data_IF_911032061461
#
_entry.id   IF_911032061461
#
_cell.length_a   1.000
_cell.length_b   1.000
_cell.length_c   1.000
_cell.angle_alpha   90.00
_cell.angle_beta   90.00
_cell.angle_gamma   90.00
#
_symmetry.space_group_name_H-M   'P 1'
#
loop_
_entity.id
_entity.type
_entity.pdbx_description
1 polymer ?
#
# COMPACT_ATOMS: atom_id res chain seq x y z
N UNK A 1 -1.48 11.60 30.05
CA UNK A 1 -0.99 11.33 29.04
C UNK A 1 -1.92 11.70 27.63
N UNK A 2 -0.88 12.49 26.98
CA UNK A 2 -1.68 13.07 25.77
C UNK A 2 -1.60 11.95 24.08
N UNK A 3 -2.16 11.48 24.12
CA UNK A 3 -1.95 10.35 23.20
C UNK A 3 -2.48 11.11 21.86
N UNK A 4 -2.17 10.98 20.44
CA UNK A 4 -2.29 11.37 19.23
C UNK A 4 -3.30 10.53 18.70
N UNK A 5 -4.26 10.69 17.93
CA UNK A 5 -5.58 10.20 17.52
C UNK A 5 -4.78 8.95 16.32
N UNK A 6 -5.57 8.09 16.09
CA UNK A 6 -4.72 7.52 14.56
C UNK A 6 -5.26 8.29 13.56
N UNK A 7 -5.89 9.32 13.67
CA UNK A 7 -7.06 10.02 12.75
C UNK A 7 -5.72 11.07 12.27
N UNK A 8 -5.41 11.57 13.32
CA UNK A 8 -4.13 12.39 13.04
C UNK A 8 -2.73 12.09 12.34
N UNK A 9 -2.36 10.80 12.90
CA UNK A 9 -0.83 10.00 12.38
C UNK A 9 -1.43 10.08 10.98
N UNK A 10 -2.84 9.39 10.88
CA UNK A 10 -2.78 9.19 8.96
C UNK A 10 -3.01 10.40 8.04
N UNK A 11 -3.47 11.65 8.63
CA UNK A 11 -3.50 12.89 8.17
C UNK A 11 -1.91 13.21 8.42
N UNK A 12 -1.26 13.21 9.04
CA UNK A 12 0.01 13.41 8.92
C UNK A 12 1.19 12.93 7.99
N UNK A 13 0.09 11.61 8.12
CA UNK A 13 1.42 11.00 6.88
C UNK A 13 0.73 11.10 5.24
N UNK A 14 -0.16 11.24 4.96
CA UNK A 14 -0.74 11.97 4.14
C UNK A 14 -0.02 13.17 3.15
N UNK A 15 0.24 14.01 4.48
CA UNK A 15 0.60 15.08 4.01
C UNK A 15 2.11 15.25 3.28
N UNK A 16 2.93 13.98 4.15
CA UNK A 16 4.43 13.69 3.41
C UNK A 16 4.65 12.53 2.71
N UNK A 17 3.65 12.16 2.16
CA UNK A 17 3.81 10.77 1.12
C UNK A 17 2.87 11.63 -0.49
N UNK A 18 3.17 10.27 -0.93
CA UNK A 18 2.48 11.03 -2.37
C UNK A 18 1.29 9.89 -2.20
N UNK A 19 0.10 10.48 -2.63
CA UNK A 19 -1.80 10.05 -2.52
C UNK A 19 -2.38 10.25 -3.65
N UNK A 20 -2.54 9.08 -4.36
CA UNK A 20 -3.02 8.90 -6.14
C UNK A 20 -4.28 8.92 -5.69
N UNK A 21 -5.14 9.40 -6.53
CA UNK A 21 -6.55 9.07 -6.66
C UNK A 21 -6.84 7.99 -7.34
N UNK A 22 -8.11 7.39 -7.28
CA UNK A 22 -8.41 6.33 -8.12
C UNK A 22 -8.32 6.38 -9.14
N UNK A 23 -8.64 7.51 -10.40
CA UNK A 23 -8.80 7.54 -11.45
C UNK A 23 -6.87 7.48 -11.84
N UNK A 24 -6.17 7.96 -10.99
CA UNK A 24 -4.71 8.04 -11.05
C UNK A 24 -4.40 7.19 -10.97
N UNK A 25 -4.89 5.53 -10.17
CA UNK A 25 -4.41 4.24 -9.96
C UNK A 25 -4.77 3.62 -10.83
N UNK A 26 -5.93 3.89 -11.50
CA UNK A 26 -6.62 2.91 -12.67
C UNK A 26 -5.82 3.34 -13.89
N UNK A 27 -5.72 4.60 -14.62
CA UNK A 27 -4.43 4.78 -15.30
C UNK A 27 -3.50 3.75 -15.20
N UNK A 28 -2.67 4.57 -14.45
CA UNK A 28 -1.38 3.75 -13.97
C UNK A 28 -1.14 2.19 -14.31
N UNK A 29 -2.15 1.70 -13.61
CA UNK A 29 -2.46 -0.10 -13.27
C UNK A 29 -2.99 -0.57 -15.12
N UNK A 30 -3.77 0.19 -15.60
CA UNK A 30 -3.88 -0.04 -16.78
C UNK A 30 -2.92 -0.16 -18.17
N UNK A 31 -1.97 0.68 -17.66
CA UNK A 31 -1.05 0.94 -18.48
C UNK A 31 0.48 -0.04 -17.95
N UNK A 32 0.30 -0.78 -16.94
CA UNK A 32 1.41 -1.69 -16.57
C UNK A 32 2.38 -1.05 -15.76
N UNK A 33 2.19 0.30 -15.26
CA UNK A 33 3.30 1.07 -14.91
C UNK A 33 3.67 1.02 -13.11
N UNK A 34 2.68 0.28 -12.65
CA UNK A 34 2.69 0.30 -10.75
C UNK A 34 2.76 -1.19 -10.47
N UNK A 35 2.79 -1.42 -9.63
CA UNK A 35 2.60 -2.96 -8.83
C UNK A 35 2.07 -2.40 -7.43
N UNK A 36 0.51 -2.95 -7.60
CA UNK A 36 -0.07 -2.55 -6.16
C UNK A 36 0.37 -3.80 -5.01
N UNK A 37 0.20 -3.23 -3.92
CA UNK A 37 0.05 -4.01 -2.81
C UNK A 37 -0.63 -4.28 -1.38
N UNK A 38 -1.44 -4.86 -1.66
CA UNK A 38 -2.50 -5.45 -0.20
C UNK A 38 -1.67 -5.58 0.88
N UNK A 39 -2.18 -4.14 2.08
CA UNK A 39 -1.22 -4.37 3.60
C UNK A 39 -2.33 -5.07 4.30
N UNK A 40 -3.61 -5.34 4.11
CA UNK A 40 -4.26 -5.92 4.54
C UNK A 40 -4.29 -7.18 5.02
N UNK A 41 -5.43 -7.79 6.16
CA UNK A 41 -5.14 -8.95 7.08
C UNK A 41 -5.54 -10.00 5.64
N UNK A 42 -4.69 -11.24 6.01
CA UNK A 42 -5.28 -12.29 5.24
C UNK A 42 -6.91 -12.48 5.00
N UNK A 43 -7.41 -12.39 5.89
CA UNK A 43 -8.97 -12.55 6.27
C UNK A 43 -9.55 -11.93 5.25
N UNK A 44 -9.16 -10.57 5.14
CA UNK A 44 -10.31 -9.44 4.24
C UNK A 44 -9.66 -9.97 2.87
N UNK A 45 -8.88 -10.51 2.36
CA UNK A 45 -8.91 -11.03 0.98
C UNK A 45 -9.45 -12.34 0.78
N UNK A 46 -9.62 -13.43 1.57
CA UNK A 46 -10.45 -14.59 1.57
C UNK A 46 -11.63 -14.13 1.72
N UNK A 47 -12.32 -13.04 2.22
CA UNK A 47 -13.71 -12.47 2.14
C UNK A 47 -13.81 -11.65 1.23
N UNK A 48 -13.42 -11.06 0.21
CA UNK A 48 -13.72 -9.77 -0.54
C UNK A 48 -12.83 -9.86 -1.84
N UNK A 49 -11.80 -10.76 -1.70
CA UNK A 49 -10.81 -10.83 -2.67
C UNK A 49 -9.80 -9.74 -2.62
N UNK A 50 -8.97 -9.48 -3.84
CA UNK A 50 -7.89 -8.30 -3.89
C UNK A 50 -7.91 -8.04 -5.22
N UNK A 51 -7.03 -6.59 -5.34
CA UNK A 51 -6.87 -6.77 -6.91
C UNK A 51 -6.02 -7.36 -7.76
N UNK A 52 -6.34 -7.97 -9.13
CA UNK A 52 -5.98 -8.80 -9.88
C UNK A 52 -4.52 -8.53 -9.76
N UNK A 53 -3.24 -9.30 -9.65
CA UNK A 53 -1.97 -8.77 -10.01
C UNK A 53 -1.58 -8.14 -8.51
N UNK A 54 -2.46 -8.10 -7.52
CA UNK A 54 -1.75 -7.58 -6.88
C UNK A 54 -1.00 -8.39 -5.34
N UNK A 55 0.12 -7.92 -4.99
CA UNK A 55 1.19 -8.26 -3.92
C UNK A 55 0.42 -8.09 -2.61
N UNK A 56 0.14 -9.81 -1.83
CA UNK A 56 -0.22 -9.52 -0.37
C UNK A 56 1.21 -9.53 0.57
N UNK A 57 1.51 -8.33 1.15
CA UNK A 57 2.13 -7.75 2.35
C UNK A 57 1.70 -7.42 3.02
N UNK A 58 0.94 -8.17 4.55
CA UNK A 58 0.45 -7.69 5.64
C UNK A 58 1.23 -7.03 6.21
N UNK A 59 0.66 -5.70 6.81
CA UNK A 59 0.99 -4.49 7.13
C UNK A 59 2.08 -4.76 8.55
N UNK A 60 1.59 -5.73 9.07
CA UNK A 60 2.78 -6.48 10.21
C UNK A 60 4.31 -6.69 9.90
N UNK A 61 4.39 -7.15 8.86
CA UNK A 61 5.31 -8.08 7.83
C UNK A 61 5.98 -6.96 6.83
N UNK A 62 5.46 -5.72 6.55
CA UNK A 62 5.96 -5.51 5.50
C UNK A 62 7.67 -4.89 5.62
N UNK A 63 8.06 -3.88 6.36
CA UNK A 63 9.14 -3.73 6.68
C UNK A 63 10.28 -4.80 6.95
N UNK A 64 9.51 -5.97 7.21
CA UNK A 64 10.60 -7.12 7.50
C UNK A 64 10.98 -7.97 6.01
N UNK A 65 9.63 -8.14 5.24
CA UNK A 65 9.34 -8.62 3.54
C UNK A 65 10.78 -7.54 2.87
N UNK A 66 10.78 -6.24 3.11
CA UNK A 66 11.26 -5.67 2.15
C UNK A 66 12.36 -5.08 2.64
N UNK A 67 13.04 -5.77 4.11
CA UNK A 67 14.43 -5.00 4.17
C UNK A 67 15.72 -5.95 3.39
N UNK A 68 16.08 -5.81 3.14
CA UNK A 68 17.06 -6.73 2.22
C UNK A 68 18.11 -7.41 3.55
N UNK A 69 18.07 -6.58 4.59
CA UNK A 69 19.14 -7.03 5.55
C UNK A 69 18.04 -7.91 6.79
N UNK A 70 17.03 -7.61 6.52
CA UNK A 70 15.84 -8.96 7.26
C UNK A 70 16.18 -10.50 7.13
N UNK A 71 16.13 -11.09 7.94
CA UNK A 71 15.93 -12.57 7.91
C UNK A 71 14.86 -12.70 7.58
N UNK A 72 13.79 -11.95 7.40
CA UNK A 72 12.04 -12.52 6.88
C UNK A 72 12.39 -11.98 5.44
N UNK A 73 13.18 -11.52 4.41
CA UNK A 73 13.50 -10.69 3.05
C UNK A 73 12.68 -12.13 2.13
N UNK A 74 11.88 -11.31 1.30
CA UNK A 74 11.10 -11.86 0.54
C UNK A 74 11.27 -11.72 -1.01
N UNK A 75 12.78 -11.58 -1.39
CA UNK A 75 13.64 -11.30 -2.62
C UNK A 75 12.35 -11.43 -3.35
N UNK A 76 12.07 -12.86 -3.65
CA UNK A 76 10.92 -13.72 -5.21
C UNK A 76 9.60 -12.58 -5.02
N UNK A 77 9.22 -11.80 -3.78
CA UNK A 77 8.12 -11.17 -3.98
C UNK A 77 8.31 -9.48 -4.17
N UNK A 78 9.54 -8.92 -4.34
CA UNK A 78 9.89 -7.47 -4.30
C UNK A 78 10.77 -6.97 -5.69
N UNK A 79 11.65 -8.60 -6.65
CA UNK A 79 12.93 -8.06 -7.07
C UNK A 79 12.50 -7.08 -8.16
N UNK A 80 11.02 -7.04 -8.24
CA UNK A 80 11.09 -6.49 -10.10
C UNK A 80 9.74 -5.24 -9.77
N UNK A 81 9.86 -4.62 -8.22
CA UNK A 81 8.65 -4.03 -8.27
C UNK A 81 8.96 -2.63 -8.95
N UNK A 82 8.17 -2.11 -9.51
CA UNK A 82 8.16 -0.84 -10.29
C UNK A 82 8.01 0.47 -8.83
N UNK A 83 6.82 1.19 -9.26
CA UNK A 83 6.15 2.06 -8.90
C UNK A 83 5.34 1.44 -7.99
N UNK A 84 5.48 1.65 -6.77
CA UNK A 84 4.48 0.60 -5.84
C UNK A 84 3.78 1.88 -5.15
N UNK A 85 1.91 1.43 -5.30
CA UNK A 85 0.55 1.55 -4.99
C UNK A 85 0.57 0.79 -4.17
N UNK A 86 0.35 1.16 -2.48
CA UNK A 86 0.07 0.48 -1.35
C UNK A 86 -1.30 1.23 -1.16
N UNK A 87 -2.31 -0.07 -0.94
CA UNK A 87 -3.91 0.02 -0.93
C UNK A 87 -3.99 -1.19 0.24
N UNK A 88 -4.97 0.04 1.79
CA UNK A 88 -6.01 -1.13 2.51
C UNK A 88 -7.82 -1.36 2.31
N UNK A 89 -8.09 -1.30 2.61
CA UNK A 89 -9.86 -1.39 2.87
C UNK A 89 -9.91 0.23 2.47
N UNK A 90 -9.52 1.25 3.28
CA UNK A 90 -9.91 2.53 3.27
C UNK A 90 -9.12 3.42 3.19
N UNK A 91 -7.64 3.22 3.15
CA UNK A 91 -6.72 3.80 2.85
C UNK A 91 -5.77 4.42 3.84
N UNK A 92 -6.43 4.11 5.16
CA UNK A 92 -6.06 4.76 6.62
C UNK A 92 -4.32 3.98 6.86
N UNK A 93 -4.27 2.55 6.89
CA UNK A 93 -3.37 1.38 6.98
C UNK A 93 -2.81 1.77 6.12
N UNK A 94 -2.55 1.73 4.52
CA UNK A 94 -1.83 2.02 3.94
C UNK A 94 -1.13 3.35 3.46
N UNK A 95 -1.63 4.25 4.47
CA UNK A 95 -1.42 5.37 4.58
C UNK A 95 0.17 5.65 5.35
N UNK A 96 0.02 5.11 6.73
CA UNK A 96 1.24 4.38 7.34
C UNK A 96 2.17 3.66 7.12
N UNK A 97 1.77 3.02 5.91
CA UNK A 97 2.61 2.10 5.90
C UNK A 97 3.25 2.86 5.00
N UNK A 98 2.85 3.56 3.49
CA UNK A 98 3.40 4.20 2.53
C UNK A 98 4.64 5.43 3.28
N UNK A 99 3.81 6.24 4.42
CA UNK A 99 4.74 7.13 5.20
C UNK A 99 6.19 5.99 5.59
N UNK A 100 5.82 4.79 6.55
CA UNK A 100 6.92 4.35 6.71
C UNK A 100 7.98 3.73 5.24
N UNK A 101 7.36 3.40 5.04
CA UNK A 101 8.20 2.97 3.31
C UNK A 101 9.42 3.78 2.50
N UNK A 102 8.93 4.89 2.78
CA UNK A 102 9.40 6.68 2.17
C UNK A 102 10.42 6.34 3.30
N UNK A 103 10.23 6.00 5.04
CA UNK A 103 11.45 6.37 5.86
C UNK A 103 12.32 5.71 5.45
N UNK A 104 12.24 4.53 5.45
CA UNK A 104 13.08 3.05 4.93
C UNK A 104 13.94 3.64 3.65
N UNK A 105 13.43 4.38 2.79
CA UNK A 105 14.35 5.31 1.46
C UNK A 105 13.76 4.73 0.61
N UNK A 106 12.24 4.21 0.22
CA UNK A 106 11.90 3.87 -1.20
C UNK A 106 11.37 4.93 -1.42
N UNK A 107 11.41 5.46 -2.65
CA UNK A 107 11.27 7.00 -3.04
C UNK A 107 10.13 6.75 -4.05
N UNK A 108 9.41 5.43 -4.41
CA UNK A 108 8.97 5.35 -5.89
C UNK A 108 7.32 5.07 -4.90
N UNK A 109 7.01 5.39 -3.93
CA UNK A 109 6.35 4.82 -3.09
C UNK A 109 4.68 5.44 -2.97
N UNK A 110 3.83 5.08 -3.14
CA UNK A 110 2.43 5.92 -2.97
C UNK A 110 1.23 5.14 -2.40
N UNK A 111 -0.13 6.13 -1.78
CA UNK A 111 -0.83 5.47 -1.08
C UNK A 111 -2.23 5.45 -2.06
N UNK A 112 -2.60 4.73 -2.10
CA UNK A 112 -3.87 4.43 -2.88
C UNK A 112 -5.66 5.64 -2.30
N UNK A 113 -5.40 6.30 -2.88
CA UNK A 113 -6.68 7.12 -1.94
C UNK A 113 -7.91 6.80 -1.67
N UNK A 114 -8.79 5.98 -0.87
CA UNK A 114 -9.94 5.47 -0.29
C UNK A 114 -9.43 4.10 -0.63
N UNK A 115 -8.63 3.53 -1.00
CA UNK A 115 -8.55 2.31 -0.65
C UNK A 115 -8.94 1.33 -1.89
N UNK A 116 -9.13 0.32 -1.14
CA UNK A 116 -10.21 -1.52 -2.21
C UNK A 116 -11.07 -1.11 -2.38
N UNK A 117 -11.66 -0.03 -1.47
CA UNK A 117 -13.44 -0.09 -1.93
C UNK A 117 -13.44 0.96 -3.49
N UNK A 118 -12.36 1.93 -3.11
CA UNK A 118 -12.62 2.80 -3.91
C UNK A 118 -12.34 2.26 -5.68
N UNK A 119 -11.17 1.50 -5.09
CA UNK A 119 -10.55 0.69 -6.55
C UNK A 119 -11.40 -0.54 -7.00
N UNK A 120 -12.53 -0.88 -6.45
CA UNK A 120 -13.37 -1.81 -6.92
C UNK A 120 -14.36 -0.89 -7.91
N UNK A 121 -14.92 0.27 -6.91
CA UNK A 121 -16.14 0.99 -7.21
C UNK A 121 -15.30 2.09 -8.85
N UNK A 122 -14.11 1.85 -9.07
CA UNK A 122 -13.43 2.65 -10.51
C UNK A 122 -13.32 1.92 -11.27
N UNK A 123 -13.47 0.08 -10.63
CA UNK A 123 -13.33 -1.05 -11.90
C UNK A 123 -11.98 -1.70 -12.25
N UNK A 124 -11.04 -1.41 -11.13
CA UNK A 124 -9.97 -2.59 -10.89
C UNK A 124 -10.41 -4.32 -11.27
N UNK A 125 -9.88 -4.88 -11.81
CA UNK A 125 -10.46 -6.62 -11.74
C UNK A 125 -9.76 -7.13 -10.40
#
# INVERSE_FOLDING_TARGET
>A
MNIKSSQTLVEKANESIKVMSPEEVKKAYDKGEVTMVDVRDIRELWKEGTIKNAIHIPRGMLEFWLDPQSSYYQEKKIGEMKNIVLFCALGFRSALATKTLKEMGFDNVANAQGGFDSLKKIGLP
#
